data_IF_537557600519
#
_entry.id   IF_537557600519
#
_cell.length_a   1.000
_cell.length_b   1.000
_cell.length_c   1.000
_cell.angle_alpha   90.00
_cell.angle_beta   90.00
_cell.angle_gamma   90.00
#
_symmetry.space_group_name_H-M   'P 1'
#
loop_
_entity.id
_entity.type
_entity.pdbx_description
1 polymer ?
#
# COMPACT_ATOMS: atom_id res chain seq x y z
N UNK A 1 -19.57 -12.63 -7.06
CA UNK A 1 -17.97 -13.10 -6.77
C UNK A 1 -17.44 -14.14 -7.60
N UNK A 2 -16.73 -14.19 -8.29
CA UNK A 2 -16.18 -15.31 -9.11
C UNK A 2 -15.09 -15.79 -8.76
N UNK A 3 -14.16 -16.58 -8.46
CA UNK A 3 -12.88 -16.50 -8.32
C UNK A 3 -12.20 -17.05 -9.29
N UNK A 4 -12.16 -16.75 -10.54
CA UNK A 4 -11.28 -16.42 -11.76
C UNK A 4 -9.95 -17.00 -11.57
N UNK A 5 -9.59 -18.34 -12.22
CA UNK A 5 -8.16 -18.38 -12.83
C UNK A 5 -7.11 -17.71 -12.98
N UNK A 6 -6.22 -17.54 -12.18
CA UNK A 6 -5.41 -16.72 -12.19
C UNK A 6 -4.59 -16.16 -13.82
N UNK A 7 -4.80 -14.92 -13.10
CA UNK A 7 -4.75 -14.42 -14.93
C UNK A 7 -3.14 -14.35 -15.49
N UNK A 8 -3.03 -14.67 -16.63
CA UNK A 8 -1.16 -14.34 -16.90
C UNK A 8 -0.98 -12.89 -16.76
N UNK A 9 0.10 -12.43 -15.65
CA UNK A 9 0.90 -11.66 -15.74
C UNK A 9 0.30 -10.48 -14.95
N UNK A 10 -0.28 -11.17 -13.98
CA UNK A 10 -0.46 -10.25 -12.43
C UNK A 10 0.33 -9.97 -11.68
N UNK A 11 0.81 -8.86 -11.09
CA UNK A 11 1.61 -8.04 -10.54
C UNK A 11 1.70 -7.89 -8.98
N UNK A 12 2.23 -8.69 -8.26
CA UNK A 12 1.61 -8.86 -7.16
C UNK A 12 2.40 -7.78 -5.91
N UNK A 13 1.93 -7.16 -4.92
CA UNK A 13 2.40 -6.41 -4.59
C UNK A 13 2.75 -6.52 -3.21
N UNK A 14 3.68 -5.58 -2.63
CA UNK A 14 3.81 -5.86 -0.99
C UNK A 14 2.83 -4.31 -0.06
N UNK A 15 2.49 -4.39 0.83
CA UNK A 15 2.31 -3.04 1.79
C UNK A 15 3.42 -2.89 3.09
N UNK A 16 4.07 -1.35 3.10
CA UNK A 16 4.13 -1.37 4.09
C UNK A 16 4.26 -0.19 4.97
N UNK A 17 4.09 -0.60 6.01
CA UNK A 17 2.98 0.56 7.00
C UNK A 17 4.53 1.21 7.83
N UNK A 18 4.82 2.51 7.25
CA UNK A 18 5.68 2.92 7.71
C UNK A 18 5.28 4.23 8.80
N UNK A 19 6.29 5.54 9.26
CA UNK A 19 6.23 6.55 10.27
C UNK A 19 7.65 7.39 10.14
N UNK A 20 7.34 8.33 10.06
CA UNK A 20 8.11 9.63 10.03
C UNK A 20 8.34 10.12 12.08
N UNK A 21 9.42 10.52 12.66
CA UNK A 21 9.73 11.00 14.00
C UNK A 21 8.61 11.48 14.85
N UNK A 22 7.80 12.45 13.60
CA UNK A 22 6.61 13.27 14.11
C UNK A 22 5.05 12.86 13.97
N UNK A 23 5.26 11.19 13.73
CA UNK A 23 4.18 10.43 14.20
C UNK A 23 3.58 10.47 12.25
N UNK A 24 3.94 11.09 11.87
CA UNK A 24 3.42 11.37 10.35
C UNK A 24 3.45 9.55 9.93
N UNK A 25 2.10 8.77 9.19
CA UNK A 25 1.84 7.88 8.61
C UNK A 25 2.14 7.54 7.38
N UNK A 26 2.48 6.50 6.82
CA UNK A 26 2.31 6.13 5.38
C UNK A 26 1.70 4.76 5.05
N UNK A 27 1.39 4.54 4.26
CA UNK A 27 0.82 3.37 3.45
C UNK A 27 1.80 3.53 2.43
N UNK A 28 2.72 2.07 1.90
CA UNK A 28 3.42 1.96 0.95
C UNK A 28 2.86 0.89 0.30
N UNK A 29 2.66 1.25 -1.09
CA UNK A 29 2.29 -0.11 -2.20
C UNK A 29 3.26 -0.19 -3.01
N UNK A 30 3.68 -1.30 -3.21
CA UNK A 30 4.82 -1.59 -4.00
C UNK A 30 4.80 -3.13 -4.86
N UNK A 31 5.69 -2.96 -5.61
CA UNK A 31 5.80 -4.42 -6.29
C UNK A 31 6.74 -5.61 -5.18
N UNK A 32 6.24 -6.69 -5.15
CA UNK A 32 6.70 -7.55 -4.03
C UNK A 32 7.84 -7.68 -3.82
N UNK A 33 8.31 -7.89 -4.89
CA UNK A 33 9.89 -8.13 -5.27
C UNK A 33 11.17 -7.15 -5.48
N UNK A 34 10.44 -5.58 -5.52
CA UNK A 34 11.41 -4.41 -5.64
C UNK A 34 11.84 -4.40 -4.08
N UNK A 35 12.55 -3.67 -3.32
CA UNK A 35 13.34 -3.51 -2.23
C UNK A 35 13.55 -1.80 -2.06
N UNK A 36 12.38 -1.22 -1.25
CA UNK A 36 12.37 0.12 -0.71
C UNK A 36 13.73 0.64 -0.08
N UNK A 37 14.50 1.99 -0.48
CA UNK A 37 15.51 2.65 0.05
C UNK A 37 14.31 3.49 0.69
N UNK A 38 14.46 3.74 2.14
CA UNK A 38 13.80 4.39 2.84
C UNK A 38 14.49 5.73 3.04
N UNK A 39 15.43 6.31 2.61
CA UNK A 39 16.35 7.02 2.78
C UNK A 39 15.50 8.17 1.50
N UNK A 40 16.16 7.61 0.17
CA UNK A 40 15.46 7.70 -0.93
C UNK A 40 13.94 8.29 -0.49
N UNK A 41 12.94 7.43 0.10
CA UNK A 41 11.87 7.37 0.01
C UNK A 41 11.39 9.14 0.94
N UNK A 42 12.54 9.14 2.15
CA UNK A 42 12.01 10.04 2.97
C UNK A 42 12.23 11.67 2.35
N UNK A 43 13.44 11.50 1.34
CA UNK A 43 13.70 12.75 0.73
C UNK A 43 12.68 13.02 -0.44
N UNK A 44 11.91 11.99 -1.22
CA UNK A 44 10.97 12.15 -2.26
C UNK A 44 9.82 12.73 -1.08
N UNK A 45 9.43 12.00 -0.06
CA UNK A 45 8.39 12.83 0.78
C UNK A 45 8.52 14.38 1.62
N UNK A 46 9.74 14.73 1.09
CA UNK A 46 10.25 15.89 1.86
C UNK A 46 10.05 15.51 3.65
N UNK A 47 10.05 14.29 4.14
CA UNK A 47 10.14 13.83 5.50
C UNK A 47 11.23 14.31 6.15
N UNK A 48 10.91 15.49 6.89
CA UNK A 48 11.98 16.31 7.69
C UNK A 48 13.19 15.12 8.63
N UNK A 49 13.01 13.73 8.32
CA UNK A 49 13.48 12.91 9.48
C UNK A 49 13.51 11.27 8.55
N UNK A 50 14.44 10.15 9.53
CA UNK A 50 14.25 9.28 8.93
C UNK A 50 13.05 8.20 9.32
N UNK A 51 12.89 7.43 7.86
CA UNK A 51 11.35 7.06 8.05
C UNK A 51 11.75 5.21 8.55
N UNK A 52 10.73 4.69 9.32
CA UNK A 52 10.75 3.72 10.16
C UNK A 52 9.49 2.37 10.17
N UNK A 53 9.65 1.54 10.16
CA UNK A 53 8.41 0.53 10.70
C UNK A 53 7.47 1.25 11.73
N UNK A 54 6.16 1.41 11.73
CA UNK A 54 4.89 1.30 12.59
C UNK A 54 4.96 0.15 13.23
N UNK A 55 4.18 0.74 14.59
CA UNK A 55 4.25 -0.36 15.55
C UNK A 55 2.56 -1.29 15.25
N UNK A 56 2.24 -2.58 15.49
CA UNK A 56 1.19 -3.10 15.38
C UNK A 56 -0.19 -2.30 15.73
N UNK A 57 0.23 -1.47 17.14
CA UNK A 57 -0.86 -0.98 17.76
C UNK A 57 -1.28 0.35 16.94
N UNK A 58 -0.09 1.03 16.07
CA UNK A 58 -0.30 1.75 15.71
C UNK A 58 -1.12 1.43 14.12
N UNK A 59 -0.33 0.40 13.31
CA UNK A 59 -1.35 -0.06 12.14
C UNK A 59 -2.85 -0.61 12.82
N UNK A 60 -3.14 -0.93 14.06
CA UNK A 60 -4.74 -1.04 14.36
C UNK A 60 -5.28 -0.23 14.71
N UNK A 61 -4.76 0.83 15.26
CA UNK A 61 -5.19 2.66 15.52
C UNK A 61 -5.27 3.31 14.12
N UNK A 62 -4.27 3.43 13.11
CA UNK A 62 -4.48 4.13 12.06
C UNK A 62 -5.49 3.57 10.75
N UNK A 63 -4.71 2.13 10.18
CA UNK A 63 -5.85 1.37 9.65
C UNK A 63 -6.97 0.41 10.14
N UNK A 64 -7.16 -0.09 11.46
CA UNK A 64 -7.69 -1.45 11.43
C UNK A 64 -7.25 -2.35 11.43
N UNK A 65 -5.89 -2.53 10.89
CA UNK A 65 -5.19 -3.71 10.47
C UNK A 65 -4.09 -4.40 11.68
N UNK A 66 -4.03 -5.53 11.18
CA UNK A 66 -3.06 -6.67 12.73
C UNK A 66 -1.68 -6.66 11.24
N UNK A 67 -0.72 -6.93 12.16
CA UNK A 67 0.88 -7.20 11.28
C UNK A 67 -0.15 -8.63 10.30
N UNK A 68 1.02 -8.81 9.07
CA UNK A 68 0.54 -9.64 8.29
C UNK A 68 -0.73 -9.69 7.72
N UNK A 69 -1.60 -9.02 7.99
CA UNK A 69 -2.82 -8.23 7.42
C UNK A 69 -3.12 -6.96 6.59
N UNK A 70 -1.46 -6.38 6.46
CA UNK A 70 -1.35 -5.24 5.80
C UNK A 70 -1.54 -5.16 3.83
N UNK A 71 -2.90 -4.14 3.90
CA UNK A 71 -3.39 -4.20 2.24
C UNK A 71 -3.66 -3.43 2.23
N UNK A 72 -3.83 -2.58 1.01
CA UNK A 72 -3.95 -1.24 0.58
C UNK A 72 -5.44 -0.80 0.55
N UNK A 73 -6.60 -1.56 1.35
CA UNK A 73 -7.86 -1.68 1.44
C UNK A 73 -7.71 -0.76 2.87
N UNK A 74 -6.72 -1.01 3.51
CA UNK A 74 -6.77 -0.60 4.62
C UNK A 74 -6.88 1.15 4.96
N UNK A 75 -6.76 1.40 3.85
CA UNK A 75 -6.88 3.04 3.38
C UNK A 75 -8.15 3.51 3.39
N UNK A 76 -9.60 2.39 3.60
CA UNK A 76 -10.92 3.07 3.85
C UNK A 76 -10.96 3.19 5.39
N UNK A 77 -10.20 2.84 6.20
CA UNK A 77 -10.50 3.00 7.38
C UNK A 77 -9.41 3.92 8.03
N UNK A 78 -8.83 4.44 7.18
CA UNK A 78 -7.16 5.18 7.55
C UNK A 78 -7.57 6.45 8.07
N UNK A 79 -7.02 6.72 9.30
CA UNK A 79 -7.24 8.06 9.84
C UNK A 79 -5.91 8.59 9.67
N UNK A 80 -5.46 9.59 8.96
CA UNK A 80 -4.28 10.70 9.18
C UNK A 80 -2.91 9.40 8.63
N UNK A 81 -3.35 8.84 7.94
CA UNK A 81 -2.53 7.90 6.84
C UNK A 81 -2.22 8.63 5.28
N UNK A 82 -0.97 8.80 4.74
CA UNK A 82 -0.56 8.88 3.39
C UNK A 82 -0.38 7.85 2.92
N UNK A 83 -1.26 7.35 1.36
CA UNK A 83 -0.77 6.45 1.02
C UNK A 83 0.26 7.07 -0.16
N UNK A 84 0.94 5.81 -0.68
CA UNK A 84 2.06 6.01 -1.00
C UNK A 84 1.83 4.80 -1.94
N UNK A 85 1.33 4.89 -3.49
CA UNK A 85 1.27 4.11 -4.40
C UNK A 85 2.59 4.05 -6.20
N UNK A 86 3.64 2.85 -5.52
CA UNK A 86 4.08 2.64 -6.96
C UNK A 86 3.63 2.77 -8.08
N UNK A 87 4.24 4.02 -8.58
CA UNK A 87 4.08 3.78 -10.58
C UNK A 87 3.74 2.53 -11.34
N UNK A 88 4.84 1.78 -10.63
CA UNK A 88 4.83 0.19 -11.61
C UNK A 88 3.60 -0.68 -11.30
N UNK A 89 3.08 -0.25 -9.96
CA UNK A 89 1.87 -0.86 -9.82
C UNK A 89 0.67 -0.16 -10.08
N UNK A 90 0.93 0.91 -10.31
CA UNK A 90 -0.34 1.83 -10.77
C UNK A 90 -0.36 1.72 -12.69
N UNK A 91 0.21 1.55 -13.42
CA UNK A 91 0.87 0.82 -14.55
C UNK A 91 0.28 -0.49 -14.87
N UNK A 92 0.14 -1.30 -13.80
CA UNK A 92 -0.06 -2.57 -13.59
C UNK A 92 -1.43 -2.84 -14.33
N UNK A 93 -1.69 -3.56 -15.64
CA UNK A 93 -3.31 -4.06 -15.92
C UNK A 93 -3.81 -4.64 -14.56
N UNK A 94 -3.08 -5.14 -13.87
CA UNK A 94 -4.11 -6.80 -13.23
C UNK A 94 -2.76 -6.42 -12.19
N UNK A 95 -3.49 -6.07 -10.88
CA UNK A 95 -2.82 -6.09 -9.61
C UNK A 95 -3.06 -7.03 -8.57
N UNK A 96 -2.23 -7.77 -7.76
CA UNK A 96 -2.50 -8.84 -6.59
C UNK A 96 -2.38 -7.83 -5.42
N UNK A 97 -3.13 -8.29 -4.77
CA UNK A 97 -3.11 -7.81 -3.02
C UNK A 97 -3.41 -9.27 -2.71
N UNK A 98 -2.15 -9.43 -1.78
CA UNK A 98 -2.87 -10.41 -0.65
C UNK A 98 -3.57 -10.10 0.23
N UNK A 99 -5.01 -10.79 0.57
CA UNK A 99 -6.09 -10.05 1.62
C UNK A 99 -5.75 -11.10 2.91
N UNK A 100 -4.69 -10.70 3.90
CA UNK A 100 -4.52 -11.31 5.11
C UNK A 100 -4.85 -12.85 5.71
N UNK A 101 -4.77 -13.49 4.58
CA UNK A 101 -5.00 -15.30 4.44
C UNK A 101 -3.80 -15.46 3.46
N UNK A 102 -2.69 -16.42 3.87
CA UNK A 102 -1.66 -16.48 2.29
C UNK A 102 -2.67 -17.54 1.73
N UNK A 103 -3.75 -17.54 1.65
CA UNK A 103 -4.49 -18.79 1.05
C UNK A 103 -5.68 -17.91 -0.03
N UNK A 104 -5.68 -16.52 -0.49
CA UNK A 104 -5.87 -16.17 -1.68
C UNK A 104 -5.25 -14.76 -2.05
N UNK A 105 -5.54 -14.47 -3.27
CA UNK A 105 -4.73 -12.77 -4.08
C UNK A 105 -6.25 -12.56 -4.75
N UNK A 106 -6.35 -11.23 -4.03
CA UNK A 106 -7.38 -10.30 -4.73
C UNK A 106 -6.83 -9.32 -5.92
N UNK A 107 -7.36 -9.98 -6.86
CA UNK A 107 -6.86 -9.63 -8.57
C UNK A 107 -7.74 -8.55 -8.67
N UNK A 108 -7.53 -7.33 -8.87
CA UNK A 108 -7.62 -5.97 -9.46
C UNK A 108 -7.24 -5.49 -10.69
N UNK A 109 -8.51 -4.98 -11.13
CA UNK A 109 -8.01 -4.54 -12.56
C UNK A 109 -7.47 -3.08 -12.42
N UNK A 110 -6.59 -2.35 -13.61
CA UNK A 110 -6.10 -0.94 -13.28
C UNK A 110 -7.49 -0.39 -13.36
N UNK A 111 -8.44 -0.42 -13.63
CA UNK A 111 -9.98 0.68 -13.78
C UNK A 111 -10.34 0.08 -12.40
N UNK A 112 -10.59 -0.86 -12.21
CA UNK A 112 -11.16 -0.89 -10.55
C UNK A 112 -10.13 -0.34 -9.46
N UNK A 113 -8.66 -0.55 -9.41
CA UNK A 113 -7.52 0.18 -9.08
C UNK A 113 -7.62 1.49 -8.78
N UNK A 114 -7.92 2.31 -10.10
CA UNK A 114 -8.24 3.68 -10.42
C UNK A 114 -9.46 3.86 -9.45
N UNK A 115 -10.66 3.14 -9.45
CA UNK A 115 -11.96 3.61 -8.87
C UNK A 115 -11.98 4.08 -7.37
N UNK A 116 -10.88 2.90 -6.80
CA UNK A 116 -10.66 2.58 -5.67
C UNK A 116 -9.87 3.86 -5.06
N UNK A 117 -8.75 3.71 -5.76
CA UNK A 117 -7.73 5.05 -5.58
C UNK A 117 -8.59 6.34 -5.21
N UNK A 118 -9.58 6.73 -6.41
CA UNK A 118 -9.99 7.79 -6.35
C UNK A 118 -11.15 8.24 -5.28
N UNK A 119 -11.81 6.80 -4.72
CA UNK A 119 -12.97 7.28 -3.72
C UNK A 119 -12.17 7.74 -2.28
N UNK A 120 -10.67 7.21 -2.25
CA UNK A 120 -9.93 7.50 -1.23
C UNK A 120 -10.26 9.01 -0.74
N UNK A 121 -10.35 9.68 0.68
CA UNK A 121 -10.77 10.59 1.24
C UNK A 121 -8.86 11.58 1.03
N UNK A 122 -8.04 10.62 1.75
CA UNK A 122 -6.84 10.38 2.30
C UNK A 122 -6.07 11.32 1.43
N UNK A 123 -4.87 11.67 1.71
CA UNK A 123 -3.93 12.21 1.06
C UNK A 123 -3.13 10.85 0.47
N UNK A 124 -2.81 11.63 -0.87
CA UNK A 124 -2.87 9.91 -1.77
C UNK A 124 -1.91 10.26 -2.91
N UNK A 125 -0.74 9.75 -3.46
CA UNK A 125 0.29 9.49 -4.28
C UNK A 125 0.89 8.44 -5.10
N UNK A 126 0.81 9.32 -6.06
CA UNK A 126 1.69 7.66 -7.27
C UNK A 126 2.73 8.15 -7.39
N UNK A 127 4.17 7.57 -7.85
CA UNK A 127 5.39 8.05 -7.49
C UNK A 127 6.25 6.48 -8.01
N UNK A 128 7.51 7.16 -8.40
CA UNK A 128 8.42 6.36 -9.18
C UNK A 128 8.79 5.95 -7.11
N UNK A 129 9.27 4.68 -6.94
CA UNK A 129 9.96 4.24 -5.64
C UNK A 129 10.98 4.36 -5.96
#
# INVERSE_FOLDING_TARGET
MKLKEQLPNILHTKNLFLKDENKKFFLVSMFAHKRLDLKSLAKKLHAKKKLSFASAEQLKEKLNLTPGSVSIFGMIHATEVYLVLDKQVWEAPVVGFHPNINTATLEITHEDLERFYNSLKTKKQIMEL
#
